data_IF_019180928858
#
_entry.id   IF_019180928858
#
_cell.length_a   1.000
_cell.length_b   1.000
_cell.length_c   1.000
_cell.angle_alpha   90.00
_cell.angle_beta   90.00
_cell.angle_gamma   90.00
#
_symmetry.space_group_name_H-M   'P 1'
#
loop_
_entity.id
_entity.type
_entity.pdbx_description
1 polymer ?
#
# COMPACT_ATOMS: atom_id res chain seq x y z
N UNK A 1 -0.95 34.80 -15.88
CA UNK A 1 -0.37 33.90 -15.11
C UNK A 1 -1.20 33.39 -14.45
N UNK A 2 -1.72 32.20 -14.47
CA UNK A 2 -2.88 31.82 -13.44
C UNK A 2 -2.74 30.52 -12.56
N UNK A 3 -2.87 31.20 -11.22
CA UNK A 3 -3.03 30.00 -10.33
C UNK A 3 -3.90 29.08 -10.49
N UNK A 4 -3.93 27.79 -11.01
CA UNK A 4 -5.06 26.96 -11.22
C UNK A 4 -5.63 26.15 -9.53
N UNK A 5 -6.61 25.61 -9.78
CA UNK A 5 -7.09 25.31 -8.05
C UNK A 5 -5.99 24.00 -7.74
N UNK A 6 -5.44 23.23 -9.01
CA UNK A 6 -4.57 22.26 -8.45
C UNK A 6 -3.27 22.69 -7.97
N UNK A 7 -2.66 24.22 -8.25
CA UNK A 7 -1.79 24.93 -8.15
C UNK A 7 -2.00 25.23 -6.61
N UNK A 8 -3.26 26.19 -6.04
CA UNK A 8 -3.77 26.29 -5.28
C UNK A 8 -3.74 25.40 -3.99
N UNK A 9 -4.22 24.08 -4.31
CA UNK A 9 -4.02 22.39 -3.57
C UNK A 9 -2.80 22.61 -3.04
N UNK A 10 -1.53 22.45 -4.20
CA UNK A 10 0.14 22.12 -3.64
C UNK A 10 -0.07 23.48 -3.10
N UNK A 11 0.02 24.48 -2.96
CA UNK A 11 0.44 25.59 -2.17
C UNK A 11 0.05 25.42 -1.07
N UNK A 12 -1.30 24.80 -0.76
CA UNK A 12 -2.14 24.85 0.65
C UNK A 12 -1.42 23.71 1.59
N UNK A 13 -0.77 22.56 0.47
CA UNK A 13 -0.20 21.15 1.07
C UNK A 13 0.98 21.53 1.86
N UNK A 14 2.20 22.90 1.09
CA UNK A 14 3.56 23.29 1.32
C UNK A 14 2.91 24.04 2.65
N UNK A 15 1.78 25.14 2.44
CA UNK A 15 1.56 25.78 4.23
C UNK A 15 1.73 24.87 5.29
N UNK A 16 0.27 24.09 5.02
CA UNK A 16 -0.02 22.85 5.98
C UNK A 16 1.62 22.20 6.38
N UNK A 17 1.94 21.91 5.58
CA UNK A 17 3.23 20.71 5.84
C UNK A 17 4.29 21.97 6.50
N UNK A 18 4.82 23.14 5.71
CA UNK A 18 5.45 23.96 6.92
C UNK A 18 5.16 24.38 7.72
N UNK A 19 3.84 24.69 8.09
CA UNK A 19 3.04 25.09 9.53
C UNK A 19 3.27 23.89 10.60
N UNK A 20 3.17 22.19 9.88
CA UNK A 20 3.13 21.67 11.09
C UNK A 20 4.46 21.52 11.57
N UNK A 21 5.71 21.68 10.50
CA UNK A 21 7.02 21.39 10.95
C UNK A 21 7.43 23.18 11.71
N UNK A 22 6.63 23.49 11.55
CA UNK A 22 7.25 24.91 12.88
C UNK A 22 6.21 25.00 13.84
N UNK A 23 5.09 23.98 13.69
CA UNK A 23 4.49 23.79 15.58
C UNK A 23 5.23 22.82 16.25
N UNK A 24 5.93 21.75 15.56
CA UNK A 24 6.56 20.54 15.88
C UNK A 24 8.27 21.05 16.16
N UNK A 25 8.31 21.69 15.40
CA UNK A 25 9.96 22.33 15.64
C UNK A 25 10.53 20.78 14.65
N UNK A 26 12.15 21.45 14.41
CA UNK A 26 13.12 20.22 13.35
C UNK A 26 13.44 19.43 14.10
N UNK A 27 13.86 18.94 15.41
CA UNK A 27 14.06 18.18 16.32
C UNK A 27 12.81 17.37 15.80
N UNK A 28 11.76 17.44 16.26
CA UNK A 28 10.58 17.06 16.39
C UNK A 28 9.78 16.27 15.21
N UNK A 29 10.46 17.29 13.82
CA UNK A 29 10.17 16.75 12.49
C UNK A 29 10.92 15.96 11.92
N UNK A 30 12.27 15.97 11.66
CA UNK A 30 13.17 14.86 11.67
C UNK A 30 12.80 13.58 12.72
N UNK A 31 12.78 13.80 13.58
CA UNK A 31 12.59 12.20 14.72
C UNK A 31 11.01 12.06 13.65
N UNK A 32 9.97 12.49 13.98
CA UNK A 32 8.70 11.88 13.40
C UNK A 32 9.32 11.13 11.80
N UNK A 33 9.90 11.14 10.88
CA UNK A 33 10.69 10.73 9.71
C UNK A 33 11.12 9.74 9.75
N UNK A 34 12.14 9.47 10.39
CA UNK A 34 12.57 8.10 11.45
C UNK A 34 12.26 7.36 12.09
N UNK A 35 10.66 7.79 12.87
CA UNK A 35 9.88 6.65 13.38
C UNK A 35 9.12 6.44 12.78
N UNK A 36 8.77 6.54 11.26
CA UNK A 36 7.84 5.71 10.53
C UNK A 36 8.31 4.12 10.52
N UNK A 37 10.31 4.76 10.21
CA UNK A 37 10.85 3.60 9.90
C UNK A 37 10.51 2.50 10.78
N UNK A 38 11.08 3.26 12.08
CA UNK A 38 11.22 2.45 13.22
C UNK A 38 9.48 1.87 13.57
N UNK A 39 8.60 2.28 13.16
CA UNK A 39 7.56 1.97 13.34
C UNK A 39 6.91 0.57 12.64
N UNK A 40 7.21 0.76 11.29
CA UNK A 40 7.46 -0.04 9.99
C UNK A 40 8.15 -1.60 10.68
N UNK A 41 9.25 -1.32 11.42
CA UNK A 41 10.46 -2.29 11.67
C UNK A 41 9.78 -3.32 13.16
N UNK A 42 9.48 -2.18 13.85
CA UNK A 42 8.80 -2.76 14.61
C UNK A 42 7.34 -3.20 14.56
N UNK A 43 6.58 -2.84 13.72
CA UNK A 43 5.12 -3.97 12.97
C UNK A 43 5.57 -5.19 12.78
N UNK A 44 6.64 -5.10 11.51
CA UNK A 44 7.42 -6.50 11.02
C UNK A 44 7.36 -7.32 12.79
N UNK A 45 8.10 -7.08 13.40
CA UNK A 45 8.09 -7.59 14.82
C UNK A 45 7.10 -8.01 15.90
N UNK A 46 5.79 -7.23 15.55
CA UNK A 46 4.52 -7.69 16.70
C UNK A 46 3.84 -8.16 15.42
N UNK A 47 3.97 -8.34 14.18
CA UNK A 47 3.14 -8.48 13.35
C UNK A 47 3.16 -10.29 13.00
N UNK A 48 4.10 -11.60 13.76
CA UNK A 48 3.08 -12.66 13.80
C UNK A 48 2.26 -12.74 15.01
N UNK A 49 2.63 -12.20 16.32
CA UNK A 49 1.90 -12.92 17.35
C UNK A 49 0.65 -12.11 16.55
N UNK A 50 0.24 -11.08 15.97
CA UNK A 50 -1.03 -10.47 15.80
C UNK A 50 -1.78 -10.87 14.84
N UNK A 51 -0.63 -11.87 13.93
CA UNK A 51 -1.36 -12.27 13.12
C UNK A 51 -1.67 -14.28 13.21
N UNK A 52 -1.09 -14.61 14.11
CA UNK A 52 -1.14 -15.39 14.97
C UNK A 52 -2.91 -15.61 15.61
N UNK A 53 -2.77 -15.07 16.33
CA UNK A 53 -3.87 -14.44 17.19
C UNK A 53 -5.57 -13.84 16.63
N UNK A 54 -5.45 -13.27 15.10
CA UNK A 54 -5.74 -13.37 13.75
C UNK A 54 -6.86 -14.26 13.36
N UNK A 55 -5.46 -15.33 12.82
CA UNK A 55 -5.92 -16.87 12.52
C UNK A 55 -6.36 -17.00 13.65
N UNK A 56 -6.55 -17.67 15.16
CA UNK A 56 -6.80 -18.69 15.72
C UNK A 56 -8.12 -18.05 16.81
N UNK A 57 -7.53 -16.94 16.99
CA UNK A 57 -8.32 -16.47 18.06
C UNK A 57 -9.70 -15.57 17.91
N UNK A 58 -10.05 -14.94 16.44
CA UNK A 58 -10.63 -14.22 15.75
C UNK A 58 -11.45 -15.36 14.88
N UNK A 59 -12.82 -14.50 14.58
CA UNK A 59 -13.76 -15.37 13.55
C UNK A 59 -13.37 -14.39 12.04
N UNK A 60 -12.04 -13.71 12.22
CA UNK A 60 -12.16 -12.69 10.70
C UNK A 60 -11.46 -13.62 9.69
N UNK A 61 -10.52 -14.69 10.20
CA UNK A 61 -10.35 -15.38 8.76
C UNK A 61 -11.59 -16.41 8.44
N UNK A 62 -11.98 -17.15 8.79
CA UNK A 62 -13.43 -17.67 8.24
C UNK A 62 -14.14 -16.90 7.94
N UNK A 63 -14.78 -15.72 8.13
CA UNK A 63 -15.59 -14.73 7.46
C UNK A 63 -14.69 -14.28 6.44
N UNK A 64 -13.83 -14.19 6.07
CA UNK A 64 -12.94 -13.46 5.08
C UNK A 64 -12.72 -14.76 3.90
N UNK A 65 -12.26 -15.73 4.10
CA UNK A 65 -12.28 -17.55 3.40
C UNK A 65 -13.90 -17.53 3.21
N UNK A 66 -14.93 -17.92 3.82
CA UNK A 66 -16.45 -17.17 3.49
C UNK A 66 -16.77 -16.78 2.38
N UNK A 67 -16.27 -15.22 2.50
CA UNK A 67 -16.56 -14.17 1.09
C UNK A 67 -15.82 -14.25 0.00
N UNK A 68 -14.54 -14.99 0.43
CA UNK A 68 -13.58 -15.13 -0.93
C UNK A 68 -13.96 -16.43 -1.72
N UNK A 69 -14.62 -17.55 -1.06
CA UNK A 69 -15.15 -18.92 -1.65
C UNK A 69 -16.40 -18.10 -2.33
N UNK A 70 -17.20 -17.22 -1.93
CA UNK A 70 -18.48 -16.92 -2.25
C UNK A 70 -18.64 -15.82 -3.68
N UNK A 71 -16.91 -15.56 -3.19
CA UNK A 71 -16.35 -14.56 -4.75
C UNK A 71 -16.48 -15.64 -5.79
N UNK A 72 -15.71 -16.55 -5.49
CA UNK A 72 -15.11 -17.66 -6.50
C UNK A 72 -16.42 -18.23 -7.18
N UNK A 73 -17.24 -18.49 -6.39
CA UNK A 73 -18.42 -19.28 -6.88
C UNK A 73 -19.49 -18.63 -7.94
N UNK A 74 -19.59 -17.34 -6.91
CA UNK A 74 -20.24 -16.30 -8.39
C UNK A 74 -19.37 -15.71 -9.48
N UNK A 75 -18.23 -15.94 -9.37
CA UNK A 75 -18.08 -15.65 -10.89
C UNK A 75 -18.17 -17.01 -12.00
N UNK A 76 -18.25 -18.34 -11.22
CA UNK A 76 -17.59 -19.80 -11.84
C UNK A 76 -19.37 -19.45 -12.18
N UNK A 77 -20.75 -19.46 -11.92
CA UNK A 77 -21.86 -19.13 -12.15
C UNK A 77 -22.37 -18.19 -13.26
N UNK A 78 -21.47 -17.78 -13.67
CA UNK A 78 -21.49 -16.87 -15.05
C UNK A 78 -21.35 -17.72 -16.45
N UNK A 79 -20.24 -18.86 -16.05
CA UNK A 79 -20.03 -19.75 -17.37
C UNK A 79 -20.27 -20.82 -17.53
N UNK A 80 -21.56 -21.39 -16.28
CA UNK A 80 -22.00 -22.57 -16.66
C UNK A 80 -22.79 -22.35 -18.07
N UNK A 81 -22.54 -22.14 -19.22
CA UNK A 81 -23.20 -21.86 -20.36
C UNK A 81 -22.12 -23.02 -21.92
N UNK A 82 -21.76 -23.60 -21.32
CA UNK A 82 -21.22 -24.55 -22.59
C UNK A 82 -20.77 -26.32 -22.34
N UNK A 83 -21.70 -26.79 -22.31
CA UNK A 83 -21.86 -28.46 -22.79
C UNK A 83 -20.55 -29.52 -22.27
N UNK A 84 -21.78 -30.53 -21.72
CA UNK A 84 -21.10 -31.97 -21.54
C UNK A 84 -20.15 -32.44 -22.59
N UNK A 85 -18.93 -32.98 -22.14
CA UNK A 85 -18.48 -34.37 -23.23
C UNK A 85 -17.55 -34.99 -21.89
N UNK A 86 -17.91 -36.54 -21.85
CA UNK A 86 -17.27 -37.39 -21.14
C UNK A 86 -16.15 -37.50 -21.69
N UNK A 87 -15.12 -37.86 -21.05
CA UNK A 87 -14.17 -39.24 -21.73
C UNK A 87 -12.28 -39.43 -20.78
N UNK A 88 -12.85 -40.50 -19.93
CA UNK A 88 -11.63 -41.10 -19.21
C UNK A 88 -10.19 -40.81 -19.40
N UNK A 89 -9.04 -40.84 -18.69
CA UNK A 89 -7.33 -41.30 -18.85
C UNK A 89 -6.73 -40.22 -18.87
N UNK A 90 -6.10 -39.94 -17.84
CA UNK A 90 -4.70 -39.13 -17.91
C UNK A 90 -4.54 -38.21 -16.83
N UNK A 91 -4.31 -39.13 -15.80
CA UNK A 91 -4.28 -38.26 -14.16
C UNK A 91 -2.41 -37.66 -14.47
N UNK A 92 -2.18 -36.75 -14.30
CA UNK A 92 -1.42 -35.47 -13.28
C UNK A 92 -0.93 -34.79 -14.13
N UNK A 93 -0.89 -34.17 -15.50
CA UNK A 93 -1.03 -33.07 -16.36
C UNK A 93 -1.94 -32.43 -16.59
N UNK A 94 -3.09 -32.70 -16.68
CA UNK A 94 -4.45 -32.43 -16.93
C UNK A 94 -5.23 -31.16 -15.73
N UNK A 95 -4.79 -31.76 -14.59
CA UNK A 95 -5.69 -31.19 -13.70
C UNK A 95 -4.98 -29.62 -12.86
N UNK A 96 -3.24 -30.09 -13.54
CA UNK A 96 -2.45 -28.47 -13.32
C UNK A 96 -3.13 -27.51 -14.40
N UNK A 97 -3.18 -28.16 -15.41
CA UNK A 97 -3.81 -27.10 -16.58
C UNK A 97 -4.84 -26.53 -16.42
N UNK A 98 -6.04 -27.31 -16.44
CA UNK A 98 -7.14 -26.98 -15.67
C UNK A 98 -7.01 -26.11 -14.64
N UNK A 99 -6.57 -26.41 -13.63
CA UNK A 99 -6.41 -25.13 -12.39
C UNK A 99 -6.03 -23.76 -12.26
N UNK A 100 -4.51 -23.89 -13.52
CA UNK A 100 -4.36 -22.73 -13.72
C UNK A 100 -4.96 -21.83 -15.16
N UNK A 101 -5.50 -22.71 -15.86
CA UNK A 101 -6.60 -21.65 -16.92
C UNK A 101 -7.85 -21.27 -15.57
N UNK A 102 -7.99 -21.92 -14.69
CA UNK A 102 -9.15 -21.38 -13.83
C UNK A 102 -8.79 -20.04 -13.09
N UNK A 103 -7.55 -20.07 -12.40
CA UNK A 103 -6.93 -19.18 -11.78
C UNK A 103 -6.86 -17.65 -12.84
N UNK A 104 -6.73 -18.06 -14.09
CA UNK A 104 -6.25 -16.76 -15.09
C UNK A 104 -7.60 -16.36 -15.20
N UNK A 105 -9.13 -17.15 -15.22
CA UNK A 105 -10.54 -16.66 -15.71
C UNK A 105 -10.63 -15.64 -14.53
N UNK A 106 -10.09 -16.28 -12.74
CA UNK A 106 -10.93 -15.58 -12.08
C UNK A 106 -10.77 -13.80 -12.67
N UNK A 107 -11.89 -13.17 -11.30
CA UNK A 107 -11.47 -10.93 -12.23
C UNK A 107 -10.44 -11.02 -11.00
N UNK A 108 -9.14 -11.53 -10.74
CA UNK A 108 -8.56 -10.83 -10.12
C UNK A 108 -7.23 -10.16 -10.87
N UNK A 109 -6.49 -9.11 -9.80
CA UNK A 109 -5.08 -8.92 -11.00
C UNK A 109 -3.99 -9.76 -11.30
N UNK A 110 -3.62 -9.74 -12.14
CA UNK A 110 -2.68 -10.96 -12.50
C UNK A 110 -1.56 -10.53 -11.46
N UNK A 111 -1.01 -10.03 -10.60
CA UNK A 111 -0.61 -10.46 -9.61
C UNK A 111 -0.84 -11.49 -8.83
N UNK A 112 -2.11 -10.96 -8.10
CA UNK A 112 -2.69 -12.10 -7.10
C UNK A 112 -2.85 -13.62 -8.12
N UNK A 113 -3.11 -13.61 -9.72
CA UNK A 113 -3.28 -14.89 -10.01
C UNK A 113 -2.23 -15.60 -10.07
N UNK A 114 -0.98 -15.22 -10.75
CA UNK A 114 0.57 -15.30 -10.72
C UNK A 114 0.92 -16.05 -9.35
N UNK A 115 0.63 -15.28 -7.98
CA UNK A 115 0.83 -15.61 -6.76
C UNK A 115 0.22 -16.77 -6.36
N UNK A 116 -1.19 -17.13 -6.76
CA UNK A 116 -2.19 -18.21 -6.61
C UNK A 116 -1.24 -19.32 -7.20
N UNK A 117 -1.03 -19.46 -8.70
CA UNK A 117 -0.14 -20.13 -9.66
C UNK A 117 0.80 -20.82 -8.95
N UNK A 118 1.84 -19.69 -8.52
CA UNK A 118 3.20 -19.91 -8.07
C UNK A 118 3.09 -20.79 -6.50
N UNK A 119 1.91 -20.41 -6.03
CA UNK A 119 1.38 -21.32 -4.20
C UNK A 119 0.73 -22.49 -4.43
N UNK A 120 0.49 -23.03 -5.88
CA UNK A 120 -0.67 -24.11 -5.61
C UNK A 120 0.50 -25.24 -5.72
N UNK A 121 0.91 -25.72 -4.41
CA UNK A 121 1.55 -27.07 -3.92
C UNK A 121 1.31 -26.86 -2.52
N UNK A 122 1.74 -28.63 -2.42
CA UNK A 122 1.23 -29.39 -1.76
C UNK A 122 1.72 -29.03 0.01
N UNK A 123 2.53 -27.89 -0.51
CA UNK A 123 3.24 -27.53 1.08
C UNK A 123 2.34 -26.22 1.46
N UNK A 124 1.23 -25.48 0.55
CA UNK A 124 0.52 -24.52 0.97
C UNK A 124 -0.72 -25.30 1.32
N UNK A 125 -1.43 -26.35 0.53
CA UNK A 125 -2.11 -26.94 0.90
C UNK A 125 -2.37 -27.46 2.50
N UNK A 126 -1.65 -28.00 2.61
CA UNK A 126 -0.66 -28.66 4.33
C UNK A 126 -0.85 -27.52 4.99
N UNK A 127 -0.33 -26.06 4.84
CA UNK A 127 -0.47 -25.06 5.94
C UNK A 127 -1.42 -24.52 6.10
N UNK A 128 -2.44 -24.39 4.66
CA UNK A 128 -3.44 -23.81 5.36
C UNK A 128 -4.97 -24.82 6.06
N UNK A 129 -4.39 -26.02 6.07
CA UNK A 129 -5.27 -27.02 6.33
C UNK A 129 -6.69 -27.39 5.46
N UNK A 130 -6.42 -27.76 4.04
CA UNK A 130 -7.00 -27.69 3.39
C UNK A 130 -7.11 -28.85 2.13
N UNK A 131 -8.10 -29.30 1.65
CA UNK A 131 -8.00 -30.80 0.18
C UNK A 131 -8.57 -30.41 -0.88
N UNK A 132 -9.44 -29.43 -0.73
CA UNK A 132 -9.88 -28.84 -2.17
C UNK A 132 -8.91 -27.52 -3.01
N UNK A 133 -8.98 -27.71 -4.03
CA UNK A 133 -8.97 -26.75 -5.02
C UNK A 133 -9.59 -25.36 -4.74
N UNK A 134 -10.99 -25.37 -4.52
CA UNK A 134 -11.65 -24.05 -3.93
C UNK A 134 -11.27 -23.63 -2.81
N UNK A 135 -11.48 -24.29 -1.49
CA UNK A 135 -11.09 -24.36 -0.45
C UNK A 135 -9.08 -23.67 -0.26
N UNK A 136 -8.29 -24.24 -1.04
CA UNK A 136 -6.92 -23.49 -1.67
C UNK A 136 -6.86 -21.48 -1.53
N UNK A 137 -7.91 -21.71 -3.29
CA UNK A 137 -8.08 -20.96 -3.46
C UNK A 137 -8.67 -19.60 -2.52
N UNK A 138 -9.47 -19.75 -1.65
CA UNK A 138 -10.47 -18.85 -1.08
C UNK A 138 -9.31 -19.01 0.27
N UNK A 139 -8.80 -19.70 0.54
CA UNK A 139 -8.09 -19.95 1.83
C UNK A 139 -6.95 -18.90 1.65
N UNK A 140 -5.97 -19.11 0.41
CA UNK A 140 -4.57 -18.44 0.16
C UNK A 140 -5.20 -16.67 -0.13
N UNK A 141 -6.12 -16.43 -0.39
CA UNK A 141 -6.69 -15.05 -0.53
C UNK A 141 -7.06 -14.78 0.61
N UNK A 142 -7.86 -15.15 1.52
CA UNK A 142 -7.92 -14.79 2.86
C UNK A 142 -7.08 -14.91 3.57
N UNK A 143 -6.33 -15.80 3.64
CA UNK A 143 -4.85 -15.39 4.65
C UNK A 143 -4.24 -14.27 3.69
N UNK A 144 -4.11 -13.85 3.04
CA UNK A 144 -3.50 -12.56 2.10
C UNK A 144 -4.04 -11.26 2.90
N UNK A 145 -5.24 -11.52 2.94
CA UNK A 145 -5.85 -10.11 3.59
C UNK A 145 -5.45 -10.10 4.89
N UNK A 146 -6.08 -11.48 5.77
CA UNK A 146 -5.27 -11.09 6.96
C UNK A 146 -4.42 -10.62 7.55
N UNK A 147 -2.78 -11.13 6.38
CA UNK A 147 -1.64 -11.11 6.54
C UNK A 147 -1.48 -9.64 6.28
N UNK A 148 -2.85 -8.86 5.14
CA UNK A 148 -2.43 -7.28 5.29
C UNK A 148 -3.25 -6.89 6.40
N UNK A 149 -3.79 -6.93 6.66
CA UNK A 149 -5.05 -6.35 7.89
C UNK A 149 -4.05 -6.58 9.56
N UNK A 150 -3.30 -7.87 9.65
CA UNK A 150 -2.24 -7.98 10.81
C UNK A 150 -1.37 -7.26 10.81
N UNK A 151 -0.43 -6.74 9.79
CA UNK A 151 -0.14 -5.88 9.81
C UNK A 151 -0.27 -4.61 9.83
N UNK A 152 -1.55 -4.03 9.26
CA UNK A 152 -1.58 -2.66 9.44
C UNK A 152 -2.25 -2.37 10.99
N UNK A 153 -2.55 -3.52 12.05
CA UNK A 153 -2.80 -3.88 13.22
C UNK A 153 -1.68 -3.02 13.97
N UNK A 154 -0.97 -4.16 13.72
CA UNK A 154 0.82 -4.15 14.03
C UNK A 154 1.56 -2.90 13.79
N UNK A 155 1.41 -2.01 12.76
CA UNK A 155 1.79 -0.69 12.86
C UNK A 155 1.39 0.03 13.42
N UNK A 156 -0.45 0.00 13.78
CA UNK A 156 -0.63 1.21 14.89
C UNK A 156 -0.39 1.04 16.41
N UNK A 157 0.06 -0.64 16.72
CA UNK A 157 0.59 -1.20 17.74
C UNK A 157 1.71 -0.68 17.88
N UNK A 158 2.56 -0.72 17.20
CA UNK A 158 4.45 -0.11 17.19
C UNK A 158 4.47 1.79 17.34
N UNK A 159 3.05 1.77 16.65
CA UNK A 159 2.67 3.55 17.03
C UNK A 159 2.63 3.99 18.35
N UNK A 160 1.96 2.98 18.90
CA UNK A 160 1.23 3.35 20.16
C UNK A 160 2.55 3.37 21.08
N UNK A 161 3.63 2.13 21.01
CA UNK A 161 4.82 1.88 21.59
C UNK A 161 5.55 2.58 21.67
N UNK A 162 5.53 3.07 20.37
CA UNK A 162 6.85 4.48 20.34
C UNK A 162 6.52 5.88 21.15
N UNK A 163 5.00 5.94 20.92
CA UNK A 163 4.43 7.01 21.32
C UNK A 163 4.28 6.84 23.35
N UNK A 164 4.23 6.27 23.77
CA UNK A 164 4.24 5.61 24.64
C UNK A 164 5.33 6.33 25.25
N UNK A 165 6.81 5.36 24.87
CA UNK A 165 8.46 5.30 24.97
C UNK A 165 8.33 7.07 24.79
N UNK A 166 8.34 7.76 23.86
CA UNK A 166 7.81 8.83 23.68
C UNK A 166 7.73 9.98 24.58
N UNK A 167 6.48 10.00 25.41
CA UNK A 167 5.97 10.02 26.17
C UNK A 167 6.60 10.27 27.62
N UNK A 168 7.20 9.17 27.89
CA UNK A 168 7.96 8.55 29.50
C UNK A 168 9.41 9.50 28.96
N UNK A 169 10.05 9.25 28.20
CA UNK A 169 11.26 10.03 27.81
C UNK A 169 11.13 11.81 27.72
N UNK A 170 10.08 12.11 27.32
CA UNK A 170 9.56 13.51 27.45
C UNK A 170 9.45 14.15 29.10
N UNK A 171 8.71 13.38 29.85
CA UNK A 171 8.55 13.42 31.09
C UNK A 171 9.56 13.28 31.93
N UNK A 172 10.60 12.68 31.60
CA UNK A 172 11.84 12.58 32.27
C UNK A 172 13.02 13.25 31.58
N UNK A 173 12.97 13.50 30.50
CA UNK A 173 13.92 14.53 29.88
C UNK A 173 13.41 15.60 29.73
N UNK A 174 13.27 16.77 30.55
CA UNK A 174 12.77 18.03 30.51
C UNK A 174 13.98 18.70 28.91
N UNK A 175 12.97 18.22 27.65
CA UNK A 175 13.74 19.01 26.85
C UNK A 175 12.76 20.16 26.57
N UNK A 176 13.58 21.59 26.83
CA UNK A 176 12.98 22.82 26.83
C UNK A 176 13.35 23.10 25.16
N UNK A 177 12.30 22.40 24.26
CA UNK A 177 12.18 22.61 22.45
C UNK A 177 11.87 24.28 22.41
N UNK A 178 12.50 25.46 23.29
CA UNK A 178 12.40 26.67 23.09
C UNK A 178 13.53 27.19 22.09
N UNK A 179 13.61 27.46 20.99
CA UNK A 179 14.21 28.13 20.00
C UNK A 179 13.72 28.86 19.08
N UNK A 180 13.10 30.19 18.48
CA UNK A 180 12.84 30.48 17.23
C UNK A 180 13.28 29.28 16.31
N UNK A 181 14.93 29.65 16.36
CA UNK A 181 15.13 29.27 15.85
C UNK A 181 14.78 27.63 14.95
N UNK A 182 15.14 26.82 16.52
CA UNK A 182 14.22 25.06 16.46
C UNK A 182 12.90 25.41 15.37
N UNK A 183 11.80 26.05 15.10
CA UNK A 183 10.60 26.42 14.81
C UNK A 183 10.70 26.89 13.40
N UNK A 184 11.42 27.66 12.99
CA UNK A 184 11.56 27.86 11.51
C UNK A 184 12.76 26.73 10.88
N UNK A 185 13.63 26.38 11.18
CA UNK A 185 13.96 25.27 10.38
C UNK A 185 13.13 23.82 10.74
N UNK A 186 12.07 24.17 11.51
CA UNK A 186 10.96 22.95 11.13
C UNK A 186 10.16 23.12 10.45
N UNK A 187 9.71 24.67 10.16
CA UNK A 187 9.20 25.22 9.02
C UNK A 187 9.70 24.73 7.84
N UNK A 188 10.98 24.84 7.94
CA UNK A 188 11.92 24.67 6.22
C UNK A 188 11.72 22.97 5.81
N UNK A 189 11.79 22.53 6.46
CA UNK A 189 11.86 20.83 6.95
C UNK A 189 10.49 20.65 6.23
N UNK A 190 9.42 20.90 6.76
CA UNK A 190 7.99 21.05 6.89
C UNK A 190 8.01 21.12 5.56
N UNK A 191 8.32 22.20 5.10
CA UNK A 191 8.12 22.24 3.37
C UNK A 191 9.08 21.56 2.25
N UNK A 192 9.91 21.60 2.47
CA UNK A 192 10.93 20.27 1.55
C UNK A 192 10.17 18.92 1.65
N UNK A 193 10.12 18.35 2.95
CA UNK A 193 8.77 17.49 2.94
C UNK A 193 7.83 17.31 2.22
N UNK A 194 7.06 18.32 2.23
CA UNK A 194 5.91 18.87 1.33
C UNK A 194 6.64 18.70 -0.11
N UNK A 195 7.66 19.19 -0.41
CA UNK A 195 7.76 19.31 -2.23
C UNK A 195 8.08 17.52 -2.20
N UNK A 196 8.72 16.74 -1.23
CA UNK A 196 9.05 15.70 -1.84
C UNK A 196 7.64 14.78 -2.13
N UNK A 197 6.45 15.09 -1.43
CA UNK A 197 5.40 14.78 -1.31
C UNK A 197 4.53 15.24 -2.83
N UNK A 198 4.79 16.40 -3.04
CA UNK A 198 4.35 16.79 -4.18
C UNK A 198 5.09 16.09 -5.58
N UNK A 199 6.20 15.85 -5.37
CA UNK A 199 7.18 15.21 -6.46
C UNK A 199 6.55 13.67 -6.47
N UNK A 200 6.29 12.86 -5.64
CA UNK A 200 5.63 11.59 -5.44
C UNK A 200 4.43 12.02 -6.91
N UNK A 201 3.74 12.48 -6.12
CA UNK A 201 2.31 13.06 -6.81
C UNK A 201 2.09 13.66 -8.42
N UNK A 202 3.30 13.58 -8.58
CA UNK A 202 3.73 14.44 -9.81
C UNK A 202 3.98 13.29 -11.01
N UNK A 203 5.32 12.76 -10.11
CA UNK A 203 5.99 11.26 -10.17
C UNK A 203 4.81 10.28 -11.08
N UNK A 204 3.42 10.17 -10.21
CA UNK A 204 2.28 9.50 -10.38
C UNK A 204 1.20 9.35 -11.34
N UNK A 205 1.21 11.28 -11.61
CA UNK A 205 0.62 11.59 -12.61
C UNK A 205 1.26 11.45 -13.88
N UNK A 206 2.56 11.66 -14.22
CA UNK A 206 3.50 11.09 -15.13
C UNK A 206 3.60 9.88 -15.84
N UNK A 207 3.19 8.74 -14.48
CA UNK A 207 3.47 7.43 -15.06
C UNK A 207 1.60 6.94 -15.48
N UNK A 208 0.39 8.14 -14.86
CA UNK A 208 -0.46 7.74 -15.51
C UNK A 208 -1.17 8.67 -16.60
N UNK A 209 0.04 9.22 -17.29
CA UNK A 209 -0.25 10.03 -18.65
C UNK A 209 -0.78 9.22 -19.77
N UNK A 210 -1.08 7.98 -19.76
CA UNK A 210 -1.79 7.64 -20.99
C UNK A 210 -3.56 7.40 -20.48
N UNK A 211 -3.92 7.47 -19.72
CA UNK A 211 -4.90 7.96 -18.88
C UNK A 211 -5.81 9.12 -18.78
N UNK A 212 -6.94 9.25 -18.68
CA UNK A 212 -7.85 10.57 -19.14
C UNK A 212 -7.00 11.28 -17.58
N UNK A 213 -7.41 11.01 -16.64
CA UNK A 213 -7.14 12.04 -15.07
C UNK A 213 -5.33 12.01 -15.43
N UNK A 214 -4.95 11.17 -15.90
CA UNK A 214 -3.02 11.75 -16.12
C UNK A 214 -2.81 12.25 -17.00
N UNK A 215 -3.63 12.48 -18.02
CA UNK A 215 -3.59 13.67 -19.40
C UNK A 215 -4.36 15.08 -18.83
N UNK A 216 -5.25 14.87 -17.86
CA UNK A 216 -5.75 16.30 -17.68
C UNK A 216 -5.43 17.08 -16.60
N UNK A 217 -4.56 15.98 -15.69
CA UNK A 217 -3.76 16.85 -14.38
C UNK A 217 -2.39 16.90 -14.81
N UNK A 218 -1.62 16.28 -16.06
CA UNK A 218 -0.44 17.32 -16.38
C UNK A 218 -1.12 18.48 -17.18
N UNK A 219 -1.98 18.67 -18.25
CA UNK A 219 -2.51 19.96 -18.61
C UNK A 219 -2.97 20.88 -17.32
N UNK A 220 -3.36 20.36 -16.24
CA UNK A 220 -3.50 21.60 -15.86
C UNK A 220 -2.13 21.94 -14.86
N UNK A 221 -1.20 20.85 -14.69
CA UNK A 221 0.06 21.39 -13.88
C UNK A 221 1.10 22.17 -15.31
N UNK A 222 0.60 21.71 -16.40
CA UNK A 222 1.04 22.66 -17.62
C UNK A 222 0.98 24.43 -17.68
N UNK A 223 -0.73 24.39 -17.28
CA UNK A 223 -1.06 25.79 -17.29
C UNK A 223 -0.91 26.72 -16.44
N UNK A 224 -0.48 26.01 -14.86
CA UNK A 224 -0.52 26.57 -13.75
C UNK A 224 1.27 27.11 -13.58
N UNK A 225 1.12 28.38 -13.17
CA UNK A 225 2.50 29.13 -13.44
C UNK A 225 3.38 28.25 -12.02
N UNK A 226 3.31 27.73 -10.93
CA UNK A 226 3.37 27.58 -9.43
C UNK A 226 4.06 25.68 -9.90
N UNK A 227 2.96 25.04 -10.32
CA UNK A 227 3.17 23.38 -10.67
C UNK A 227 3.96 23.29 -12.02
N UNK A 228 4.17 24.11 -12.45
CA UNK A 228 5.11 23.84 -14.00
C UNK A 228 6.30 24.06 -13.53
N UNK A 229 6.84 24.76 -12.53
CA UNK A 229 8.36 24.98 -11.76
C UNK A 229 8.73 24.14 -11.30
N UNK A 230 7.39 23.20 -9.89
CA UNK A 230 7.65 22.36 -9.51
C UNK A 230 8.36 21.15 -10.26
N UNK A 231 6.98 20.84 -11.22
CA UNK A 231 7.54 19.72 -12.32
C UNK A 231 8.67 19.67 -12.82
N UNK A 232 9.45 20.82 -13.53
CA UNK A 232 10.56 20.82 -14.14
C UNK A 232 11.40 20.87 -13.58
N UNK A 233 11.53 21.04 -12.22
CA UNK A 233 12.67 20.60 -11.42
C UNK A 233 12.57 19.26 -10.51
N UNK A 234 11.68 18.62 -10.69
CA UNK A 234 11.34 17.06 -10.10
C UNK A 234 11.97 16.36 -10.11
N UNK A 235 12.89 16.21 -9.45
CA UNK A 235 13.97 15.13 -9.73
C UNK A 235 13.27 13.65 -9.38
N UNK A 236 12.57 13.07 -8.76
CA UNK A 236 11.73 11.76 -9.38
C UNK A 236 11.32 12.24 -10.60
N UNK A 237 11.10 12.81 -11.23
CA UNK A 237 10.37 12.17 -12.19
C UNK A 237 11.11 12.58 -13.19
N UNK A 238 12.44 13.38 -13.36
CA UNK A 238 13.34 13.51 -13.92
C UNK A 238 13.97 12.23 -14.04
N UNK A 239 14.06 11.64 -13.14
CA UNK A 239 15.14 10.45 -12.44
C UNK A 239 14.40 9.12 -13.57
N UNK A 240 13.49 9.10 -12.93
CA UNK A 240 12.14 7.91 -14.21
C UNK A 240 12.48 8.43 -15.10
N UNK A 241 12.24 9.46 -15.95
CA UNK A 241 12.46 9.51 -17.48
C UNK A 241 13.39 9.07 -18.16
N UNK A 242 15.00 9.43 -17.14
CA UNK A 242 16.27 9.34 -17.93
C UNK A 242 16.45 7.49 -17.72
N UNK A 243 15.43 7.17 -16.85
CA UNK A 243 15.84 5.41 -16.48
C UNK A 243 15.56 4.54 -17.57
N UNK A 244 13.98 5.08 -17.87
CA UNK A 244 12.88 4.31 -18.42
C UNK A 244 12.88 5.09 -20.23
N UNK A 245 12.66 6.16 -20.01
CA UNK A 245 12.49 6.93 -21.31
C UNK A 245 13.81 6.95 -22.59
N UNK A 246 14.84 5.51 -22.12
CA UNK A 246 15.53 5.01 -23.03
C UNK A 246 15.41 3.69 -23.28
#
# INVERSE_FOLDING_TARGET
>A
MEITWLGTLAIAILIFTGYGGYRKGFVREIMSFFFVFLALALAWMINPYVNDFMMKKTPAYERIQESCLNLIDSQNMDEEKSDEESSDGKIMDGTIQEETTFIDGLNLPKVLQKSLTDNNTAEVYKELAVDSFGDYVSGYLARLIVNGMSYLVSYILANLVIRLIGCVLNAIAELPLINGANRLTGALVGVAKGIVFLWIALLILTVLCSTETGKTGLALVEKDSFLRVVYRYDVLVNAFLQFFGK
#
